data_IF_532451619642
#
_entry.id   IF_532451619642
#
_cell.length_a   1.000
_cell.length_b   1.000
_cell.length_c   1.000
_cell.angle_alpha   90.00
_cell.angle_beta   90.00
_cell.angle_gamma   90.00
#
_symmetry.space_group_name_H-M   'P 1'
#
loop_
_entity.id
_entity.type
_entity.pdbx_description
1 polymer ?
#
# COMPACT_ATOMS: atom_id res chain seq x y z
N UNK A 1 -9.79 -27.23 2.79
CA UNK A 1 -8.37 -27.20 2.91
C UNK A 1 -7.31 -27.54 4.79
N UNK A 2 -6.37 -27.62 4.39
CA UNK A 2 -5.69 -27.81 5.97
C UNK A 2 -5.53 -26.52 6.75
N UNK A 3 -5.55 -25.53 5.40
CA UNK A 3 -5.32 -23.83 6.09
C UNK A 3 -6.01 -22.81 5.54
N UNK A 4 -6.62 -21.94 6.18
CA UNK A 4 -6.99 -20.45 5.25
C UNK A 4 -5.67 -19.46 4.86
N UNK A 5 -5.52 -19.10 4.08
CA UNK A 5 -4.81 -17.80 4.49
C UNK A 5 -5.90 -16.46 3.52
N UNK A 6 -5.89 -15.70 4.89
CA UNK A 6 -6.75 -14.42 4.13
C UNK A 6 -6.07 -12.99 4.12
N UNK A 7 -6.04 -12.57 3.05
CA UNK A 7 -5.50 -11.20 2.76
C UNK A 7 -7.07 -9.96 2.57
N UNK A 8 -7.06 -9.78 3.47
CA UNK A 8 -8.81 -8.76 3.58
C UNK A 8 -8.27 -7.61 4.63
N UNK A 9 -9.25 -6.60 4.77
CA UNK A 9 -9.41 -6.01 5.93
C UNK A 9 -11.10 -5.92 6.63
N UNK A 10 -11.08 -6.95 6.32
CA UNK A 10 -12.65 -7.00 7.06
C UNK A 10 -13.40 -8.59 7.36
N UNK A 11 -12.92 -9.51 8.68
CA UNK A 11 -13.37 -10.55 8.84
C UNK A 11 -14.87 -10.78 8.07
N UNK A 12 -14.65 -12.21 7.67
CA UNK A 12 -16.17 -13.05 7.11
C UNK A 12 -16.07 -14.35 8.46
N UNK A 13 -16.99 -14.52 8.94
CA UNK A 13 -17.40 -15.36 10.03
C UNK A 13 -17.16 -16.55 9.36
N UNK A 14 -17.31 -17.28 8.36
CA UNK A 14 -17.19 -18.23 7.22
C UNK A 14 -15.35 -18.51 7.38
N UNK A 15 -14.68 -17.64 7.95
CA UNK A 15 -13.42 -18.28 7.82
C UNK A 15 -13.22 -18.71 9.55
N UNK A 16 -13.32 -18.20 10.57
CA UNK A 16 -13.74 -18.54 11.95
C UNK A 16 -14.21 -20.26 11.74
N UNK A 17 -15.50 -20.26 11.16
CA UNK A 17 -16.85 -21.08 11.37
C UNK A 17 -16.01 -22.65 10.36
N UNK A 18 -15.11 -22.26 9.71
CA UNK A 18 -14.70 -23.46 8.51
C UNK A 18 -14.18 -24.66 9.64
N UNK A 19 -13.59 -24.29 10.59
CA UNK A 19 -12.62 -25.60 11.64
C UNK A 19 -11.48 -25.91 11.12
N UNK A 20 -10.78 -24.78 10.58
CA UNK A 20 -9.41 -24.96 10.19
C UNK A 20 -8.68 -23.95 11.20
N UNK A 21 -7.34 -23.90 10.93
CA UNK A 21 -6.41 -22.87 10.96
C UNK A 21 -6.62 -21.59 9.97
N UNK A 22 -6.68 -20.80 10.82
CA UNK A 22 -6.27 -19.67 9.29
C UNK A 22 -5.39 -18.99 9.80
N UNK A 23 -4.85 -17.65 8.77
CA UNK A 23 -3.67 -16.78 8.49
C UNK A 23 -4.20 -16.01 7.99
N UNK A 24 -3.92 -14.69 8.63
CA UNK A 24 -3.97 -13.58 8.15
C UNK A 24 -3.01 -12.83 7.82
N UNK A 25 -2.88 -12.27 6.19
CA UNK A 25 -1.71 -11.66 5.20
C UNK A 25 -2.18 -10.20 6.18
N UNK A 26 -1.26 -9.47 6.82
CA UNK A 26 -1.54 -7.83 6.40
C UNK A 26 -0.54 -7.35 5.28
N UNK A 27 -1.26 -7.10 3.97
CA UNK A 27 -0.91 -6.23 2.67
C UNK A 27 -0.80 -5.09 3.32
N UNK A 28 -1.48 -4.78 3.76
CA UNK A 28 -1.23 -2.89 4.34
C UNK A 28 -0.16 -2.72 4.97
N UNK A 29 0.06 -1.45 5.12
CA UNK A 29 1.02 -0.85 6.41
C UNK A 29 0.92 -2.02 7.80
N UNK A 30 1.81 -2.09 8.22
CA UNK A 30 1.74 -3.05 9.57
C UNK A 30 0.76 -2.02 11.21
N UNK A 31 0.66 -1.17 10.50
CA UNK A 31 -0.36 -0.57 11.87
C UNK A 31 -1.78 -0.61 11.84
N UNK A 32 -2.14 -1.75 10.72
CA UNK A 32 -3.21 -2.43 10.96
C UNK A 32 -3.47 -3.46 11.76
N UNK A 33 -2.00 -3.73 12.25
CA UNK A 33 -2.36 -4.52 13.68
C UNK A 33 -2.10 -3.61 14.49
N UNK A 34 -3.26 -2.67 15.63
CA UNK A 34 -3.05 -1.13 16.12
C UNK A 34 -2.52 -1.60 17.71
N UNK A 35 -2.06 -0.79 17.91
CA UNK A 35 -1.11 -0.28 19.24
C UNK A 35 -1.40 1.25 19.64
N UNK A 36 -1.90 1.65 20.45
CA UNK A 36 -1.91 3.10 21.50
C UNK A 36 -0.57 3.83 20.74
N UNK A 37 0.43 3.56 21.13
CA UNK A 37 1.65 4.31 20.97
C UNK A 37 2.27 4.36 19.30
N UNK A 38 1.16 3.35 18.31
CA UNK A 38 1.65 3.80 16.47
C UNK A 38 0.49 4.75 16.13
N UNK A 39 1.04 5.14 14.98
CA UNK A 39 0.08 6.02 14.15
C UNK A 39 -1.30 5.04 13.72
N UNK A 40 -2.58 5.61 14.15
CA UNK A 40 -3.26 4.93 13.85
C UNK A 40 -3.53 4.23 11.96
N UNK A 41 -3.98 3.33 11.72
CA UNK A 41 -4.13 2.89 10.51
C UNK A 41 -4.81 4.02 9.42
N UNK A 42 -4.54 3.96 8.48
CA UNK A 42 -4.99 5.15 7.54
C UNK A 42 -5.14 6.70 8.16
N UNK A 43 -4.31 7.09 9.01
CA UNK A 43 -4.53 8.27 9.57
C UNK A 43 -3.49 9.07 8.67
N UNK A 44 -2.52 8.87 8.97
CA UNK A 44 -1.17 9.72 7.93
C UNK A 44 -0.37 10.55 8.86
N UNK A 45 -0.71 10.37 10.39
CA UNK A 45 -0.13 11.08 11.34
C UNK A 45 1.65 10.37 11.61
N UNK A 46 1.82 11.76 11.94
CA UNK A 46 3.30 11.43 12.48
C UNK A 46 3.27 10.16 13.53
N UNK A 47 4.25 9.44 13.30
CA UNK A 47 5.07 8.22 15.03
C UNK A 47 4.57 8.87 16.56
N UNK A 48 4.99 10.49 16.12
CA UNK A 48 5.06 11.25 17.93
C UNK A 48 3.77 12.25 17.93
N UNK A 49 3.00 11.90 16.77
CA UNK A 49 1.73 13.17 16.92
C UNK A 49 0.85 12.49 17.59
N UNK A 50 1.22 12.12 19.03
CA UNK A 50 0.09 10.79 20.17
C UNK A 50 -1.60 12.10 20.22
N UNK A 51 -1.53 12.85 20.12
CA UNK A 51 -2.82 14.36 20.23
C UNK A 51 -3.00 13.79 18.75
N UNK A 52 -2.45 14.37 17.60
CA UNK A 52 -3.17 13.60 16.30
C UNK A 52 -3.75 12.35 16.44
N UNK A 53 -2.73 11.13 16.84
CA UNK A 53 -3.58 10.03 17.15
C UNK A 53 -4.71 9.79 17.86
N UNK A 54 -5.05 10.55 18.85
CA UNK A 54 -6.29 9.95 19.78
C UNK A 54 -7.29 11.34 18.12
N UNK A 55 -7.28 12.37 18.04
CA UNK A 55 -8.32 13.64 17.33
C UNK A 55 -8.38 12.47 15.96
N UNK A 56 -7.32 11.85 15.54
CA UNK A 56 -8.02 10.77 14.35
C UNK A 56 -8.77 9.60 14.83
N UNK A 57 -8.88 8.68 15.77
CA UNK A 57 -9.35 8.00 16.65
C UNK A 57 -10.50 8.37 16.98
N UNK A 58 -11.21 9.56 17.57
CA UNK A 58 -12.01 9.79 18.13
C UNK A 58 -13.27 10.19 16.96
N UNK A 59 -12.84 10.97 16.01
CA UNK A 59 -12.91 10.94 14.43
C UNK A 59 -13.42 10.43 13.91
N UNK A 60 -12.76 9.19 13.41
CA UNK A 60 -12.86 8.10 12.75
C UNK A 60 -13.75 7.05 12.90
N UNK A 61 -13.90 6.99 14.88
CA UNK A 61 -14.81 6.07 15.21
C UNK A 61 -16.25 7.06 15.51
N UNK A 62 -16.67 8.33 15.00
CA UNK A 62 -17.29 8.90 15.03
C UNK A 62 -18.16 8.68 14.14
N UNK A 63 -17.21 8.56 12.29
CA UNK A 63 -18.08 8.55 10.97
C UNK A 63 -18.44 7.14 11.12
N UNK A 64 -17.53 6.11 11.22
CA UNK A 64 -17.46 4.71 11.22
C UNK A 64 -18.66 3.98 11.79
N UNK A 65 -18.99 4.40 13.24
CA UNK A 65 -19.87 3.91 13.96
C UNK A 65 -21.12 3.46 13.50
N UNK A 66 -21.99 3.87 12.38
CA UNK A 66 -23.44 3.19 11.79
C UNK A 66 -23.13 2.01 10.89
N UNK A 67 -21.96 2.41 10.22
CA UNK A 67 -21.16 1.18 9.29
C UNK A 67 -20.53 -0.52 10.08
N UNK A 68 -19.82 0.44 11.34
CA UNK A 68 -19.18 -0.61 12.33
C UNK A 68 -20.54 -1.41 13.37
N UNK A 69 -21.56 -0.63 13.30
CA UNK A 69 -23.18 -1.20 14.17
C UNK A 69 -23.67 -2.23 12.96
N UNK A 70 -23.57 -1.85 12.16
CA UNK A 70 -24.25 -2.78 10.89
C UNK A 70 -23.30 -4.07 10.86
N UNK A 71 -22.31 -3.87 10.80
CA UNK A 71 -21.03 -4.87 11.11
C UNK A 71 -21.19 -5.89 12.17
N UNK A 72 -20.91 -5.22 12.96
CA UNK A 72 -21.53 -6.30 14.39
C UNK A 72 -22.82 -6.69 14.19
N UNK A 73 -24.30 -6.34 14.02
CA UNK A 73 -25.64 -6.71 13.79
C UNK A 73 -25.27 -8.19 12.66
N UNK A 74 -24.31 -8.08 11.95
CA UNK A 74 -23.90 -9.22 10.63
C UNK A 74 -22.90 -10.29 11.38
N UNK A 75 -22.01 -9.79 12.73
CA UNK A 75 -21.56 -10.59 13.15
C UNK A 75 -22.41 -11.71 13.84
N UNK A 76 -23.02 -10.86 14.93
CA UNK A 76 -24.27 -11.32 15.96
C UNK A 76 -25.28 -12.04 14.88
N UNK A 77 -25.14 -12.27 13.92
CA UNK A 77 -26.59 -12.86 13.00
C UNK A 77 -26.25 -14.47 12.48
N UNK A 78 -24.65 -14.42 12.61
CA UNK A 78 -23.87 -15.18 12.20
C UNK A 78 -22.75 -16.26 13.36
N UNK A 79 -23.51 -15.42 14.48
CA UNK A 79 -23.06 -16.30 15.95
C UNK A 79 -21.77 -16.12 16.08
N UNK A 80 -21.05 -14.57 15.96
CA UNK A 80 -20.18 -14.02 16.51
C UNK A 80 -20.15 -13.10 17.49
N UNK A 81 -18.93 -12.92 18.07
CA UNK A 81 -18.56 -11.82 18.85
C UNK A 81 -18.69 -10.49 18.17
N UNK A 82 -18.81 -9.48 19.39
CA UNK A 82 -18.90 -8.07 18.14
C UNK A 82 -17.53 -7.74 18.69
N UNK A 83 -16.90 -6.84 17.87
CA UNK A 83 -15.74 -6.35 17.75
C UNK A 83 -15.77 -4.86 18.41
N UNK A 84 -15.05 -4.09 18.85
CA UNK A 84 -14.48 -2.93 19.70
C UNK A 84 -14.58 -2.03 17.97
N UNK A 85 -15.35 -0.63 18.15
CA UNK A 85 -15.84 0.09 17.47
C UNK A 85 -14.24 1.08 16.73
N UNK A 86 -14.48 0.37 15.45
CA UNK A 86 -13.31 0.99 14.24
C UNK A 86 -12.63 -0.42 13.66
N UNK A 87 -12.46 -1.46 14.70
CA UNK A 87 -12.05 -2.75 14.64
C UNK A 87 -13.07 -3.83 13.59
N UNK A 88 -12.57 -4.07 12.42
CA UNK A 88 -13.36 -4.78 11.26
C UNK A 88 -12.59 -6.16 11.08
N UNK A 89 -11.30 -6.33 11.73
CA UNK A 89 -10.90 -7.50 11.67
C UNK A 89 -9.52 -8.06 12.47
N UNK A 90 -9.97 -9.04 13.64
CA UNK A 90 -8.83 -9.38 14.63
C UNK A 90 -7.86 -10.30 14.02
N UNK A 91 -6.66 -10.17 14.66
CA UNK A 91 -5.75 -10.68 14.36
C UNK A 91 -5.61 -12.39 14.36
N UNK A 92 -5.58 -13.33 13.65
CA UNK A 92 -5.22 -14.92 13.65
C UNK A 92 -4.38 -15.15 15.53
N UNK A 93 -5.12 -16.12 15.75
CA UNK A 93 -4.50 -16.85 16.78
C UNK A 93 -3.58 -17.72 16.60
N UNK A 94 -3.94 -17.86 15.15
CA UNK A 94 -2.70 -18.77 14.64
C UNK A 94 -1.49 -18.71 13.73
N UNK A 95 -1.67 -17.68 13.37
CA UNK A 95 -0.20 -16.57 12.71
C UNK A 95 -1.25 -16.07 11.35
N UNK A 96 -0.27 -14.70 11.92
CA UNK A 96 -0.39 -13.51 11.34
C UNK A 96 1.23 -12.76 10.44
N UNK A 97 1.08 -12.70 9.32
CA UNK A 97 1.95 -12.67 7.90
C UNK A 97 1.73 -11.14 7.76
N UNK A 98 2.50 -10.33 8.10
CA UNK A 98 2.87 -8.88 8.03
C UNK A 98 3.59 -8.79 6.53
N UNK A 99 3.07 -8.41 5.41
CA UNK A 99 3.76 -7.71 4.35
C UNK A 99 5.26 -6.03 4.69
N UNK A 100 5.92 -6.59 5.55
CA UNK A 100 6.25 -5.11 5.91
C UNK A 100 7.59 -5.52 6.19
N UNK A 101 8.90 -4.03 5.75
CA UNK A 101 9.86 -4.31 6.23
C UNK A 101 10.20 -4.31 7.62
N UNK A 102 10.81 -5.35 8.39
CA UNK A 102 11.14 -5.24 9.99
C UNK A 102 12.00 -3.73 10.35
N UNK A 103 12.65 -3.54 9.22
CA UNK A 103 13.69 -2.35 9.29
C UNK A 103 12.57 -1.19 9.71
N UNK A 104 11.41 -0.70 8.80
CA UNK A 104 10.42 0.27 9.36
C UNK A 104 9.76 0.29 10.36
N UNK A 105 9.57 -0.74 11.32
CA UNK A 105 8.66 -0.97 12.15
C UNK A 105 8.38 0.02 13.40
N UNK A 106 7.48 -0.24 13.58
CA UNK A 106 7.30 0.79 14.73
C UNK A 106 7.19 0.79 15.95
N UNK A 107 7.72 1.41 16.90
CA UNK A 107 7.79 0.93 18.30
C UNK A 107 6.17 1.08 19.25
N UNK A 108 5.89 -0.20 18.97
CA UNK A 108 5.25 -0.79 20.40
C UNK A 108 4.70 -0.58 21.02
N UNK A 109 3.69 -0.36 22.38
CA UNK A 109 3.68 -0.45 23.58
C UNK A 109 3.30 -1.93 24.23
N UNK A 110 2.97 -2.53 22.97
CA UNK A 110 2.54 -4.09 23.13
C UNK A 110 3.56 -4.69 22.01
N UNK A 111 4.59 -5.47 22.05
CA UNK A 111 5.36 -6.22 20.87
C UNK A 111 4.01 -7.80 20.81
N UNK A 112 4.74 -7.20 19.49
CA UNK A 112 4.21 -8.62 19.17
C UNK A 112 5.07 -10.23 18.87
N UNK A 113 3.75 -11.01 19.58
CA UNK A 113 4.63 -12.43 19.79
C UNK A 113 4.96 -12.85 18.77
N UNK A 114 6.57 -13.12 18.45
CA UNK A 114 7.02 -13.65 17.03
C UNK A 114 6.81 -15.20 16.76
N UNK A 115 5.93 -15.78 17.72
CA UNK A 115 5.22 -17.01 17.53
C UNK A 115 4.27 -16.75 16.45
N UNK A 116 3.35 -16.05 16.54
CA UNK A 116 2.17 -15.12 15.78
C UNK A 116 2.35 -14.78 14.77
N UNK A 117 3.43 -13.79 14.38
CA UNK A 117 3.51 -12.54 13.73
C UNK A 117 4.83 -12.76 12.89
N UNK A 118 4.88 -12.36 11.51
CA UNK A 118 5.95 -12.85 11.03
C UNK A 118 5.66 -11.38 10.26
N UNK A 119 7.27 -11.10 10.02
CA UNK A 119 7.52 -10.09 8.90
C UNK A 119 7.80 -10.70 7.52
N UNK A 120 7.47 -10.71 6.44
CA UNK A 120 7.68 -11.04 5.37
C UNK A 120 9.22 -10.17 4.83
N UNK A 121 9.21 -9.02 5.15
CA UNK A 121 9.61 -8.05 4.95
C UNK A 121 9.73 -7.63 3.05
N UNK A 122 9.64 -8.17 2.14
CA UNK A 122 8.90 -7.83 0.81
C UNK A 122 8.73 -9.11 0.16
N UNK A 123 7.88 -9.18 -0.66
CA UNK A 123 7.75 -10.36 -1.47
C UNK A 123 7.81 -9.73 -2.75
N UNK A 124 9.38 -9.89 -3.66
CA UNK A 124 9.15 -9.03 -4.81
C UNK A 124 9.27 -9.89 -5.68
N UNK A 125 8.65 -9.66 -6.95
CA UNK A 125 8.38 -10.67 -7.75
C UNK A 125 9.54 -10.76 -8.85
N UNK A 126 9.76 -11.75 -9.44
CA UNK A 126 10.63 -11.86 -10.56
C UNK A 126 9.64 -11.33 -11.83
N UNK A 127 10.16 -11.07 -12.85
CA UNK A 127 9.72 -10.27 -13.59
C UNK A 127 10.46 -10.71 -15.13
N UNK A 128 9.70 -10.05 -16.03
CA UNK A 128 10.60 -10.35 -17.39
C UNK A 128 11.37 -8.86 -17.43
N UNK A 129 12.69 -9.41 -17.82
CA UNK A 129 13.40 -8.19 -18.69
C UNK A 129 13.38 -6.91 -19.14
N UNK A 130 13.14 -6.07 -18.05
CA UNK A 130 13.04 -4.74 -19.11
C UNK A 130 14.49 -3.87 -19.53
N UNK A 131 14.32 -3.47 -21.09
CA UNK A 131 15.03 -2.21 -21.03
C UNK A 131 14.84 -0.52 -21.22
N UNK A 132 15.65 -0.04 -20.92
CA UNK A 132 14.87 1.37 -20.88
C UNK A 132 15.18 1.43 -22.03
N UNK A 133 14.33 2.51 -22.88
CA UNK A 133 13.96 3.15 -24.43
C UNK A 133 14.82 3.88 -24.10
N UNK A 134 15.32 4.43 -25.67
CA UNK A 134 16.14 5.51 -25.30
C UNK A 134 15.09 6.69 -26.01
N UNK A 135 14.95 8.08 -25.18
CA UNK A 135 13.89 8.92 -25.11
C UNK A 135 14.46 9.69 -26.75
N UNK A 136 13.49 10.99 -26.70
CA UNK A 136 13.45 12.02 -27.48
C UNK A 136 14.34 12.97 -27.35
N UNK A 137 14.27 13.37 -25.84
CA UNK A 137 15.46 14.25 -25.02
C UNK A 137 15.95 13.70 -23.84
N UNK A 138 16.79 14.28 -23.54
CA UNK A 138 18.22 14.08 -22.43
C UNK A 138 18.03 12.65 -21.76
N UNK A 139 18.75 11.76 -22.87
CA UNK A 139 19.37 10.66 -22.57
C UNK A 139 20.37 10.41 -21.76
N UNK A 140 20.69 12.14 -21.37
CA UNK A 140 21.92 11.70 -20.18
C UNK A 140 21.61 12.32 -18.71
N UNK A 141 20.15 12.54 -18.69
CA UNK A 141 19.68 12.52 -17.39
C UNK A 141 19.03 11.50 -16.41
N UNK A 142 18.59 11.83 -15.20
CA UNK A 142 18.41 11.01 -14.45
C UNK A 142 17.12 10.60 -14.86
N UNK A 143 16.65 8.72 -14.71
CA UNK A 143 15.37 8.29 -14.75
C UNK A 143 14.86 8.31 -13.78
N UNK A 144 13.29 8.74 -13.68
CA UNK A 144 12.16 8.39 -12.53
C UNK A 144 11.14 7.70 -13.13
N UNK A 145 11.25 6.52 -12.24
CA UNK A 145 9.30 5.76 -12.52
C UNK A 145 8.17 6.76 -11.96
N UNK A 146 7.24 6.42 -12.37
CA UNK A 146 5.93 7.10 -11.74
C UNK A 146 5.11 6.12 -12.29
N UNK A 147 4.60 6.11 -10.74
CA UNK A 147 3.36 4.82 -10.84
C UNK A 147 2.36 5.02 -9.55
N UNK A 148 1.10 4.97 -10.26
CA UNK A 148 0.19 5.36 -9.10
C UNK A 148 -1.06 3.88 -8.68
N UNK A 149 -0.20 2.99 -9.37
CA UNK A 149 -1.06 1.70 -9.19
C UNK A 149 -2.07 1.93 -10.32
N UNK A 150 -2.89 0.60 -10.18
CA UNK A 150 -3.81 0.78 -11.00
C UNK A 150 -5.44 1.13 -10.97
N UNK A 151 -5.42 1.57 -9.46
CA UNK A 151 -6.86 2.60 -8.93
C UNK A 151 -6.04 3.67 -9.47
N UNK A 152 -5.04 4.38 -8.85
CA UNK A 152 -5.00 5.70 -8.92
C UNK A 152 -4.59 6.34 -10.41
N UNK A 153 -4.28 5.20 -11.34
CA UNK A 153 -3.90 5.41 -12.99
C UNK A 153 -5.72 6.13 -13.11
N UNK A 154 -6.18 5.62 -12.52
CA UNK A 154 -8.04 6.57 -12.93
C UNK A 154 -7.52 7.84 -12.67
N UNK A 155 -6.96 8.62 -11.91
CA UNK A 155 -6.60 10.02 -11.86
C UNK A 155 -5.61 10.59 -12.65
N UNK A 156 -6.35 10.59 -13.83
CA UNK A 156 -5.59 11.50 -15.31
C UNK A 156 -5.44 12.46 -15.33
N UNK A 157 -6.39 13.41 -14.89
CA UNK A 157 -5.55 14.77 -14.64
C UNK A 157 -4.76 15.31 -13.41
N UNK A 158 -3.94 14.27 -12.36
CA UNK A 158 -2.94 14.77 -11.34
C UNK A 158 -1.90 13.92 -12.46
N UNK A 159 -2.15 12.77 -13.11
CA UNK A 159 -0.79 12.40 -13.79
C UNK A 159 -0.69 13.24 -14.98
N UNK A 160 -1.73 13.50 -15.70
CA UNK A 160 -1.32 14.85 -16.69
C UNK A 160 -0.53 15.71 -16.35
N UNK A 161 -1.28 16.47 -14.83
CA UNK A 161 0.31 17.71 -14.10
C UNK A 161 0.98 17.22 -13.70
N UNK A 162 1.41 15.96 -13.78
CA UNK A 162 2.59 15.46 -12.74
C UNK A 162 3.71 15.38 -13.87
N UNK A 163 3.32 14.76 -15.73
CA UNK A 163 3.75 14.41 -16.75
C UNK A 163 4.46 16.02 -17.55
N UNK A 164 3.60 17.23 -16.75
CA UNK A 164 3.63 18.39 -17.87
C UNK A 164 4.77 19.39 -16.39
N UNK A 165 4.89 18.63 -15.52
CA UNK A 165 5.78 19.23 -14.45
C UNK A 165 7.23 18.52 -15.21
N UNK A 166 7.17 17.17 -15.27
CA UNK A 166 8.48 16.17 -15.38
C UNK A 166 9.10 17.02 -16.86
N UNK A 167 7.99 17.29 -17.50
CA UNK A 167 8.33 17.51 -19.15
C UNK A 167 9.36 19.08 -19.30
N UNK A 168 9.06 19.78 -18.31
CA UNK A 168 9.85 20.86 -17.92
C UNK A 168 11.21 20.71 -17.35
N UNK A 169 12.01 19.48 -17.28
CA UNK A 169 12.66 19.00 -16.49
C UNK A 169 13.75 18.46 -17.68
N UNK A 170 15.13 18.43 -16.27
CA UNK A 170 16.08 17.38 -17.51
C UNK A 170 16.32 15.60 -17.15
N UNK A 171 15.24 15.36 -15.87
CA UNK A 171 14.59 14.02 -16.13
C UNK A 171 14.13 13.37 -17.18
N UNK A 172 14.31 12.47 -17.22
CA UNK A 172 13.71 11.13 -17.95
C UNK A 172 12.31 10.75 -17.20
N UNK A 173 11.49 10.59 -17.51
CA UNK A 173 10.25 9.42 -17.40
C UNK A 173 9.42 8.70 -17.93
N UNK A 174 9.60 7.11 -16.96
CA UNK A 174 8.65 6.03 -17.19
C UNK A 174 7.62 6.60 -16.63
N UNK A 175 6.11 6.75 -17.26
CA UNK A 175 4.98 6.86 -16.75
C UNK A 175 3.58 5.67 -16.87
N UNK A 176 3.42 4.75 -15.66
CA UNK A 176 2.74 4.16 -15.60
C UNK A 176 1.41 4.80 -15.71
N UNK A 177 0.61 4.61 -17.20
CA UNK A 177 -0.88 5.44 -16.82
C UNK A 177 -2.03 4.09 -16.96
N UNK A 178 -1.71 2.79 -16.73
CA UNK A 178 -2.66 1.99 -16.63
C UNK A 178 -3.72 1.93 -17.90
N UNK A 179 -5.26 1.62 -17.78
CA UNK A 179 -5.99 1.45 -19.16
C UNK A 179 -6.21 2.94 -19.63
N UNK A 180 -5.38 3.35 -19.31
CA UNK A 180 -5.75 5.47 -19.63
C UNK A 180 -4.92 5.62 -20.69
N UNK A 181 -4.19 4.67 -21.43
CA UNK A 181 -2.73 5.45 -22.33
C UNK A 181 -3.08 6.29 -23.52
N UNK A 182 -4.54 6.21 -23.85
CA UNK A 182 -5.20 6.52 -24.77
C UNK A 182 -5.84 8.44 -24.55
N UNK A 183 -5.59 8.48 -23.53
CA UNK A 183 -6.03 10.11 -22.82
C UNK A 183 -4.92 10.90 -23.16
N UNK A 184 -3.04 10.51 -23.44
CA UNK A 184 -2.01 11.15 -23.48
C UNK A 184 -1.63 11.13 -24.39
N UNK A 185 -2.44 12.08 -25.20
CA UNK A 185 -1.93 12.69 -26.98
C UNK A 185 -0.66 13.77 -26.64
N UNK A 186 -0.44 13.99 -25.84
CA UNK A 186 0.76 15.70 -25.64
C UNK A 186 1.78 14.90 -24.91
N UNK A 187 2.84 14.29 -25.02
CA UNK A 187 3.52 13.45 -24.24
C UNK A 187 5.15 14.57 -24.68
N UNK A 188 5.34 14.62 -23.25
CA UNK A 188 6.71 15.84 -23.73
C UNK A 188 8.31 14.61 -24.18
N UNK A 189 8.93 15.30 -24.62
CA UNK A 189 9.84 14.38 -25.34
C UNK A 189 11.08 13.17 -24.50
N UNK A 190 11.17 13.81 -23.07
CA UNK A 190 11.64 13.28 -21.99
C UNK A 190 10.85 12.38 -21.21
N UNK A 191 9.57 11.92 -21.68
CA UNK A 191 8.52 11.54 -21.00
C UNK A 191 8.01 10.08 -22.26
N UNK A 192 7.82 8.99 -21.19
CA UNK A 192 7.48 7.90 -21.80
C UNK A 192 5.84 7.49 -21.30
N UNK A 193 4.65 7.20 -21.83
CA UNK A 193 3.91 6.67 -21.19
C UNK A 193 3.75 5.29 -21.73
N UNK A 194 3.21 4.19 -20.88
CA UNK A 194 2.91 3.02 -20.89
C UNK A 194 1.77 2.01 -19.95
N UNK A 195 0.94 1.44 -20.85
CA UNK A 195 -0.58 0.84 -19.96
C UNK A 195 0.33 0.24 -18.37
N UNK A 196 1.42 -0.72 -19.11
CA UNK A 196 2.25 -1.19 -18.44
C UNK A 196 3.59 -1.39 -18.00
N UNK A 197 4.04 -1.58 -17.10
CA UNK A 197 5.63 -2.03 -16.94
C UNK A 197 6.04 -2.89 -15.95
N UNK A 198 6.93 -4.22 -16.49
CA UNK A 198 7.46 -4.65 -15.58
C UNK A 198 7.77 -4.19 -14.03
N UNK A 199 7.32 -3.93 -13.02
CA UNK A 199 8.02 -2.79 -12.35
C UNK A 199 8.85 -3.49 -11.32
N UNK A 200 9.41 -4.34 -11.07
CA UNK A 200 10.38 -4.52 -10.32
C UNK A 200 11.64 -5.49 -11.26
N UNK A 201 11.12 -4.69 -12.53
CA UNK A 201 12.39 -4.81 -13.99
C UNK A 201 12.28 -3.33 -13.49
N UNK A 202 11.83 -2.26 -13.78
CA UNK A 202 12.26 -1.24 -13.84
C UNK A 202 12.73 -0.03 -12.35
N UNK A 203 12.27 -0.68 -11.51
CA UNK A 203 13.10 -0.06 -10.43
C UNK A 203 14.46 -0.02 -9.99
N UNK A 204 14.96 -1.22 -10.01
CA UNK A 204 16.04 -1.22 -10.14
C UNK A 204 17.09 -0.30 -11.05
N UNK A 205 16.32 -0.03 -12.38
CA UNK A 205 17.02 0.73 -13.19
C UNK A 205 16.86 2.25 -13.56
N UNK A 206 16.15 3.23 -12.20
CA UNK A 206 15.81 4.15 -12.31
C UNK A 206 16.78 5.30 -10.82
N UNK A 207 16.85 6.44 -10.70
CA UNK A 207 17.28 6.43 -10.01
C UNK A 207 16.14 7.30 -8.92
N UNK A 208 15.00 7.14 -9.32
CA UNK A 208 14.31 7.86 -8.15
C UNK A 208 12.76 7.34 -9.00
N UNK A 209 12.06 6.59 -7.45
CA UNK A 209 10.07 6.75 -7.82
C UNK A 209 9.54 7.25 -7.40
N UNK A 210 8.21 7.48 -7.86
CA UNK A 210 7.03 9.08 -7.31
C UNK A 210 6.16 7.68 -7.91
N UNK A 211 5.34 7.35 -6.54
CA UNK A 211 4.30 6.78 -6.46
C UNK A 211 3.32 6.79 -5.39
N UNK A 212 2.10 6.28 -5.15
CA UNK A 212 1.33 6.68 -4.36
C UNK A 212 0.94 5.71 -3.02
N UNK A 213 2.36 5.82 -2.75
CA UNK A 213 2.24 4.90 -1.18
C UNK A 213 1.97 3.35 -0.96
N UNK A 214 1.66 3.18 -2.01
CA UNK A 214 1.33 1.75 -1.71
C UNK A 214 2.03 0.42 -1.56
N UNK A 215 1.59 -0.55 -0.68
CA UNK A 215 2.55 -1.33 0.10
C UNK A 215 3.98 -1.90 -0.67
N UNK A 216 3.34 -2.41 -1.85
CA UNK A 216 4.11 -3.65 -2.30
C UNK A 216 5.06 -2.34 -3.12
N UNK A 217 4.54 -1.15 -3.78
CA UNK A 217 5.99 -0.37 -4.20
C UNK A 217 6.81 0.25 -3.70
N UNK A 218 6.76 0.78 -2.11
CA UNK A 218 7.09 0.96 -1.25
C UNK A 218 8.19 -0.25 -0.92
N UNK A 219 7.83 -1.46 -0.33
CA UNK A 219 8.91 -2.55 -0.09
C UNK A 219 9.84 -2.93 -1.35
N UNK A 220 9.30 -2.72 -2.72
CA UNK A 220 10.13 -2.86 -3.83
C UNK A 220 10.97 -1.55 -3.50
N UNK A 221 10.83 -0.58 -3.98
CA UNK A 221 11.75 0.70 -3.78
C UNK A 221 12.84 0.36 -2.46
N UNK A 222 12.27 -0.33 -1.11
CA UNK A 222 12.93 -0.24 -0.25
C UNK A 222 13.95 -1.50 -0.51
N UNK A 223 13.39 -2.45 -1.44
CA UNK A 223 14.32 -3.93 -1.42
C UNK A 223 15.58 -3.52 -2.85
N UNK A 224 15.59 -2.40 -3.57
CA UNK A 224 16.40 -2.05 -4.66
C UNK A 224 17.35 -1.14 -4.26
N UNK A 225 16.64 -0.48 -3.01
CA UNK A 225 17.81 0.63 -2.49
C UNK A 225 17.72 2.19 -3.63
N UNK A 226 16.49 2.30 -3.85
CA UNK A 226 15.93 3.53 -4.61
C UNK A 226 15.16 4.52 -3.53
N UNK A 227 15.63 5.89 -3.68
CA UNK A 227 14.63 6.80 -3.28
C UNK A 227 13.45 6.82 -3.96
N UNK A 228 12.49 7.14 -2.74
CA UNK A 228 10.73 6.78 -3.33
C UNK A 228 10.08 8.78 -2.99
N UNK A 229 9.76 9.37 -3.90
CA UNK A 229 8.77 10.70 -3.65
C UNK A 229 7.19 9.91 -3.27
N UNK A 230 6.66 9.23 -2.36
CA UNK A 230 5.32 9.16 -1.78
C UNK A 230 4.83 10.11 -2.13
N UNK A 231 3.58 10.29 -3.12
CA UNK A 231 2.31 11.27 -2.86
C UNK A 231 1.14 9.95 -2.36
N UNK A 232 0.85 10.07 -1.17
CA UNK A 232 -0.63 9.21 -0.65
C UNK A 232 -1.51 9.63 -1.55
N UNK A 233 -2.60 8.52 -2.32
CA UNK A 233 -3.76 8.29 -3.06
C UNK A 233 -4.70 7.98 -2.46
N UNK A 234 -4.75 6.79 -2.00
CA UNK A 234 -5.91 6.27 -1.12
C UNK A 234 -5.51 5.08 -0.34
N UNK A 235 -6.37 4.57 0.71
CA UNK A 235 -5.77 3.47 1.75
C UNK A 235 -4.52 3.59 2.52
N UNK A 236 -3.65 3.22 2.64
CA UNK A 236 -2.43 3.01 3.21
C UNK A 236 -1.27 3.43 3.17
#
# INVERSE_FOLDING_TARGET
PDVICVDNVILFPAIKQFGKPWVRVISCSENEIDDEDIPPHLSGCGENDHAGHQRYRDHFNAVIKPIHDDFNAFLAANNEAPYPIGQFFEASPHLNLLLYPAAAKFKRRHPLDPAKFQYLEGCVRQEKPYTVPTFAKNNDGPLLYVSFGSLGAGDVELLKRIIATLGKTRYRALVNVGGYKDQYTDVPANVIVESWFPQPSVIPQVDAVIHHGGNNSFTECLYFGKPAIIMPYVWD
#
